data_IF_003763542713
#
_entry.id   IF_003763542713
#
_cell.length_a   1.000
_cell.length_b   1.000
_cell.length_c   1.000
_cell.angle_alpha   90.00
_cell.angle_beta   90.00
_cell.angle_gamma   90.00
#
_symmetry.space_group_name_H-M   'P 1'
#
loop_
_entity.id
_entity.type
_entity.pdbx_description
1 polymer ?
#
# COMPACT_ATOMS: atom_id res chain seq x y z
N UNK A 1 -7.60 -9.93 -23.98
CA UNK A 1 -7.88 -8.83 -23.69
C UNK A 1 -7.71 -7.81 -24.39
N UNK A 2 -8.62 -6.64 -25.32
CA UNK A 2 -8.67 -5.69 -26.18
C UNK A 2 -8.45 -4.47 -25.17
N UNK A 3 -6.97 -4.25 -25.29
CA UNK A 3 -6.28 -3.09 -24.81
C UNK A 3 -6.97 -1.77 -25.23
N UNK A 4 -6.87 -1.88 -26.69
CA UNK A 4 -7.12 -1.27 -27.64
C UNK A 4 -8.66 -0.08 -27.61
N UNK A 5 -9.64 -0.61 -27.07
CA UNK A 5 -10.57 -0.30 -26.36
C UNK A 5 -10.17 0.48 -25.56
N UNK A 6 -9.77 -0.06 -24.59
CA UNK A 6 -9.64 0.82 -23.42
C UNK A 6 -8.98 1.99 -23.40
N UNK A 7 -7.89 1.67 -24.13
CA UNK A 7 -7.21 3.21 -24.74
C UNK A 7 -7.99 4.28 -25.49
N UNK A 8 -8.54 3.65 -26.74
CA UNK A 8 -9.64 4.81 -27.01
C UNK A 8 -10.68 5.57 -26.46
N UNK A 9 -11.34 4.34 -25.01
CA UNK A 9 -11.77 5.39 -24.50
C UNK A 9 -11.29 6.17 -23.34
N UNK A 10 -10.26 5.81 -22.57
CA UNK A 10 -9.25 6.99 -21.58
C UNK A 10 -9.49 8.23 -23.31
N UNK A 11 -8.25 7.80 -24.35
CA UNK A 11 -8.28 8.63 -25.13
C UNK A 11 -9.20 10.04 -25.31
N UNK A 12 -10.91 9.64 -25.47
CA UNK A 12 -12.04 10.28 -25.86
C UNK A 12 -11.81 11.21 -24.32
N UNK A 13 -11.97 10.64 -23.06
CA UNK A 13 -12.08 11.10 -21.75
C UNK A 13 -10.93 12.39 -21.64
N UNK A 14 -9.45 12.01 -21.93
CA UNK A 14 -7.99 12.88 -22.03
C UNK A 14 -8.55 13.96 -22.62
N UNK A 15 -9.04 13.97 -23.75
CA UNK A 15 -9.26 14.93 -25.35
C UNK A 15 -10.58 15.60 -24.49
N UNK A 16 -11.47 15.72 -24.25
CA UNK A 16 -12.63 15.87 -23.32
C UNK A 16 -12.13 16.99 -22.23
N UNK A 17 -11.31 15.97 -21.24
CA UNK A 17 -11.06 16.91 -20.08
C UNK A 17 -9.98 18.23 -20.23
N UNK A 18 -9.63 18.24 -21.30
CA UNK A 18 -8.29 19.07 -22.14
C UNK A 18 -9.52 20.23 -22.46
N UNK A 19 -9.82 19.68 -23.67
CA UNK A 19 -11.07 21.13 -24.27
C UNK A 19 -11.98 21.83 -22.58
N UNK A 20 -12.40 20.77 -22.09
CA UNK A 20 -12.99 21.25 -20.70
C UNK A 20 -12.40 22.13 -19.88
N UNK A 21 -11.21 21.86 -19.65
CA UNK A 21 -10.16 22.50 -18.72
C UNK A 21 -9.92 24.15 -19.80
N UNK A 22 -9.90 24.23 -21.03
CA UNK A 22 -9.51 25.50 -21.37
C UNK A 22 -10.68 25.94 -21.60
N UNK A 23 -12.09 25.78 -21.93
CA UNK A 23 -13.09 25.86 -22.15
C UNK A 23 -13.45 26.79 -20.40
N UNK A 24 -13.14 26.34 -19.39
CA UNK A 24 -13.44 26.79 -18.43
C UNK A 24 -12.73 27.71 -17.84
N UNK A 25 -11.28 27.68 -18.39
CA UNK A 25 -10.62 28.67 -17.87
C UNK A 25 -10.60 30.57 -18.75
N UNK A 26 -11.29 29.82 -19.60
CA UNK A 26 -11.94 31.05 -20.91
C UNK A 26 -12.84 31.92 -20.27
N UNK A 27 -14.12 31.55 -19.72
CA UNK A 27 -15.09 31.61 -19.15
C UNK A 27 -14.27 32.63 -17.66
N UNK A 28 -13.52 31.88 -17.35
CA UNK A 28 -13.45 32.58 -15.82
C UNK A 28 -12.31 34.04 -16.26
N UNK A 29 -11.55 34.02 -17.11
CA UNK A 29 -10.93 34.95 -17.56
C UNK A 29 -11.67 36.13 -18.28
N UNK A 30 -12.85 35.58 -18.90
CA UNK A 30 -13.63 36.52 -19.53
C UNK A 30 -15.18 37.42 -18.25
N UNK A 31 -14.94 36.51 -17.13
CA UNK A 31 -15.80 37.14 -15.88
C UNK A 31 -14.76 37.91 -15.26
N UNK A 32 -13.35 37.84 -15.45
CA UNK A 32 -12.57 38.54 -14.74
C UNK A 32 -12.31 39.69 -15.39
N UNK A 33 -12.40 39.99 -16.71
CA UNK A 33 -12.32 41.19 -17.52
C UNK A 33 -13.28 42.08 -16.87
N UNK A 34 -14.91 41.46 -16.89
CA UNK A 34 -15.34 42.53 -17.01
C UNK A 34 -15.65 43.02 -15.42
N UNK A 35 -15.25 42.11 -14.53
CA UNK A 35 -14.82 42.47 -13.44
C UNK A 35 -14.37 43.97 -13.21
N UNK A 36 -13.07 43.38 -13.99
CA UNK A 36 -12.11 44.65 -13.46
C UNK A 36 -12.01 45.56 -14.45
N UNK A 37 -12.89 45.60 -15.85
CA UNK A 37 -13.52 47.00 -16.40
C UNK A 37 -14.49 47.89 -15.78
N UNK A 38 -15.30 46.84 -14.23
CA UNK A 38 -16.19 47.63 -13.62
C UNK A 38 -15.60 48.11 -12.77
N UNK A 39 -14.85 47.98 -12.17
CA UNK A 39 -13.40 48.33 -11.52
C UNK A 39 -13.05 49.64 -11.24
N UNK A 40 -12.69 49.33 -12.31
CA UNK A 40 -11.52 50.35 -13.19
C UNK A 40 -12.44 51.68 -13.86
N UNK A 41 -13.83 51.38 -14.05
CA UNK A 41 -15.06 52.13 -14.00
C UNK A 41 -15.38 53.07 -12.91
N UNK A 42 -15.35 52.57 -11.58
CA UNK A 42 -15.65 53.28 -10.69
C UNK A 42 -14.46 53.83 -9.86
N UNK A 43 -13.08 53.12 -10.18
CA UNK A 43 -11.89 54.12 -9.58
C UNK A 43 -11.41 55.09 -10.15
N UNK A 44 -11.65 55.59 -11.75
CA UNK A 44 -11.38 56.59 -12.38
C UNK A 44 -12.35 57.66 -12.06
N UNK A 45 -13.24 57.64 -10.98
CA UNK A 45 -14.39 58.51 -10.93
C UNK A 45 -13.98 59.47 -9.95
N UNK A 46 -13.34 59.42 -9.12
CA UNK A 46 -13.44 60.74 -8.20
C UNK A 46 -12.21 61.94 -8.59
N UNK A 47 -12.42 62.88 -8.51
CA UNK A 47 -13.64 63.76 -8.03
C UNK A 47 -14.10 64.84 -8.96
N UNK A 48 -15.28 64.64 -8.54
CA UNK A 48 -16.30 65.79 -9.23
C UNK A 48 -16.94 65.88 -10.51
N UNK A 49 -17.62 64.34 -11.02
CA UNK A 49 -18.27 64.11 -11.81
C UNK A 49 -19.25 62.91 -11.60
N UNK A 50 -20.44 63.29 -11.87
CA UNK A 50 -21.71 61.86 -11.51
C UNK A 50 -21.73 60.81 -12.39
N UNK A 51 -21.04 60.00 -11.66
CA UNK A 51 -21.03 58.79 -12.17
C UNK A 51 -21.78 57.83 -11.42
N UNK A 52 -23.17 57.49 -12.19
CA UNK A 52 -23.86 56.41 -11.98
C UNK A 52 -23.11 55.03 -11.74
N UNK A 53 -23.32 55.03 -10.11
CA UNK A 53 -22.81 53.66 -9.76
C UNK A 53 -23.88 52.26 -9.58
N UNK A 54 -24.95 52.70 -10.01
CA UNK A 54 -25.72 51.65 -10.31
C UNK A 54 -25.80 51.44 -11.70
N UNK A 55 -25.98 52.14 -12.67
CA UNK A 55 -25.53 52.06 -14.56
C UNK A 55 -24.10 50.94 -14.16
N UNK A 56 -23.40 51.17 -13.93
CA UNK A 56 -22.06 50.26 -13.80
C UNK A 56 -22.70 49.33 -13.45
N UNK A 57 -22.84 48.81 -12.27
CA UNK A 57 -23.31 48.18 -11.89
C UNK A 57 -24.57 46.73 -12.74
N UNK A 58 -25.30 47.67 -13.16
CA UNK A 58 -26.37 47.15 -13.90
C UNK A 58 -25.96 46.45 -15.46
N UNK A 59 -24.47 47.59 -16.06
CA UNK A 59 -24.03 47.03 -17.04
C UNK A 59 -23.06 45.91 -16.96
N UNK A 60 -22.32 45.55 -15.75
CA UNK A 60 -21.79 44.29 -15.53
C UNK A 60 -23.23 42.73 -15.24
N UNK A 61 -24.16 43.34 -14.29
CA UNK A 61 -24.75 42.47 -14.58
C UNK A 61 -25.47 41.83 -15.94
N UNK A 62 -25.56 43.29 -16.86
CA UNK A 62 -26.08 42.42 -18.21
C UNK A 62 -25.13 41.78 -18.82
N UNK A 63 -23.80 41.98 -18.94
CA UNK A 63 -22.03 41.14 -19.40
C UNK A 63 -21.95 40.06 -18.77
N UNK A 64 -22.13 39.82 -17.78
CA UNK A 64 -22.18 38.43 -16.56
C UNK A 64 -23.57 37.48 -17.17
N UNK A 65 -25.13 38.13 -17.71
CA UNK A 65 -25.80 37.27 -18.06
C UNK A 65 -25.72 36.97 -19.50
N UNK A 66 -24.94 38.26 -19.99
CA UNK A 66 -24.26 37.64 -21.78
C UNK A 66 -23.52 36.56 -21.77
N UNK A 67 -22.86 36.47 -20.52
CA UNK A 67 -21.64 35.45 -20.65
C UNK A 67 -22.40 34.16 -20.12
N UNK A 68 -23.23 34.24 -19.53
CA UNK A 68 -24.11 32.71 -18.73
C UNK A 68 -22.74 31.84 -18.26
N UNK A 69 -22.10 32.12 -17.32
CA UNK A 69 -21.20 31.24 -17.20
C UNK A 69 -21.33 30.14 -16.43
N UNK A 70 -22.46 29.79 -15.87
CA UNK A 70 -22.73 29.21 -14.76
C UNK A 70 -23.34 27.81 -16.26
N UNK A 71 -24.43 28.36 -17.28
CA UNK A 71 -24.69 27.63 -18.63
C UNK A 71 -23.49 26.66 -18.89
N UNK A 72 -22.38 27.76 -19.22
CA UNK A 72 -22.11 27.24 -20.32
C UNK A 72 -20.56 26.24 -19.27
N UNK A 73 -20.58 26.41 -18.09
CA UNK A 73 -19.35 25.86 -17.28
C UNK A 73 -20.20 24.23 -16.86
N UNK A 74 -21.82 24.50 -16.66
CA UNK A 74 -22.48 23.27 -16.52
C UNK A 74 -22.59 22.34 -17.52
N UNK A 75 -22.51 22.78 -18.67
CA UNK A 75 -22.69 21.95 -19.92
C UNK A 75 -21.13 21.41 -20.26
N UNK A 76 -20.10 21.94 -20.32
CA UNK A 76 -18.91 21.61 -20.08
C UNK A 76 -18.59 20.13 -19.03
N UNK A 77 -19.15 20.42 -18.19
CA UNK A 77 -18.89 19.29 -16.99
C UNK A 77 -19.41 18.14 -17.59
N UNK A 78 -20.80 18.48 -17.72
CA UNK A 78 -21.81 17.52 -17.71
C UNK A 78 -21.70 16.43 -19.39
N UNK A 79 -20.88 17.13 -20.08
CA UNK A 79 -20.34 16.42 -21.26
C UNK A 79 -18.89 15.69 -21.04
N UNK A 80 -18.12 16.24 -20.08
CA UNK A 80 -17.01 15.32 -19.23
C UNK A 80 -17.34 14.00 -18.57
N UNK A 81 -18.38 14.21 -17.81
CA UNK A 81 -18.69 13.51 -16.92
C UNK A 81 -19.36 12.29 -17.88
N UNK A 82 -20.22 12.33 -18.84
CA UNK A 82 -20.67 11.38 -19.56
C UNK A 82 -19.79 10.61 -20.48
N UNK A 83 -18.66 11.06 -21.10
CA UNK A 83 -17.54 10.59 -20.99
C UNK A 83 -16.96 9.98 -20.51
N UNK A 84 -16.47 10.42 -18.99
CA UNK A 84 -16.06 9.24 -18.04
C UNK A 84 -17.11 8.21 -17.84
N UNK A 85 -18.26 8.72 -17.05
CA UNK A 85 -19.32 7.08 -17.06
C UNK A 85 -19.38 6.43 -18.16
N UNK A 86 -18.73 6.54 -19.45
CA UNK A 86 -18.67 5.78 -21.06
C UNK A 86 -17.38 4.96 -20.24
N UNK A 87 -16.46 5.88 -20.25
CA UNK A 87 -15.23 4.84 -19.70
C UNK A 87 -14.98 3.76 -18.45
N UNK A 88 -15.49 4.17 -17.67
CA UNK A 88 -16.19 3.29 -16.37
C UNK A 88 -16.26 2.19 -16.76
N UNK A 89 -17.59 2.16 -17.51
CA UNK A 89 -18.49 1.00 -18.23
C UNK A 89 -17.80 -0.05 -19.52
N UNK A 90 -16.19 0.66 -19.82
CA UNK A 90 -16.06 0.25 -20.86
C UNK A 90 -14.44 -0.77 -20.22
N UNK A 91 -14.21 -0.41 -19.04
CA UNK A 91 -13.37 -0.39 -18.34
C UNK A 91 -14.05 -1.89 -17.40
N UNK A 92 -14.96 -1.93 -16.74
CA UNK A 92 -16.17 -2.85 -15.95
C UNK A 92 -16.39 -4.08 -17.03
N UNK A 93 -16.34 -3.74 -18.40
CA UNK A 93 -16.70 -5.05 -19.01
C UNK A 93 -15.26 -5.61 -19.72
N UNK A 94 -14.59 -4.95 -19.80
CA UNK A 94 -13.11 -5.94 -20.11
C UNK A 94 -12.23 -6.10 -18.74
N UNK A 95 -12.58 -5.93 -17.92
CA UNK A 95 -12.02 -6.29 -16.10
C UNK A 95 -12.98 -7.24 -15.91
N UNK A 96 -13.06 -8.46 -16.47
CA UNK A 96 -13.94 -9.52 -15.91
C UNK A 96 -13.26 -10.17 -14.17
N UNK A 97 -14.72 -9.78 -13.20
CA UNK A 97 -14.12 -9.88 -11.85
C UNK A 97 -13.51 -11.52 -11.77
N UNK A 98 -14.21 -12.30 -11.87
CA UNK A 98 -14.04 -13.71 -12.20
C UNK A 98 -12.49 -14.32 -12.92
N UNK A 99 -11.79 -14.93 -12.16
CA UNK A 99 -10.73 -15.45 -12.16
C UNK A 99 -11.29 -16.79 -12.98
N UNK A 100 -12.08 -17.71 -12.90
CA UNK A 100 -12.74 -18.98 -13.35
C UNK A 100 -12.28 -18.68 -14.91
N UNK A 101 -13.36 -17.56 -15.32
CA UNK A 101 -12.67 -17.19 -17.07
C UNK A 101 -11.14 -17.32 -17.34
N UNK A 102 -10.31 -16.43 -16.38
CA UNK A 102 -9.28 -17.05 -17.01
C UNK A 102 -8.33 -18.34 -16.57
N UNK A 103 -9.24 -18.85 -16.21
CA UNK A 103 -8.76 -20.46 -16.60
C UNK A 103 -8.49 -20.48 -17.83
N UNK A 104 -7.15 -20.86 -18.69
CA UNK A 104 -6.63 -21.78 -19.87
C UNK A 104 -7.21 -23.10 -19.21
N UNK A 105 -8.01 -23.78 -20.42
CA UNK A 105 -7.38 -25.39 -20.54
C UNK A 105 -5.82 -25.42 -20.64
N UNK A 106 -5.41 -25.41 -19.48
CA UNK A 106 -4.19 -25.87 -18.88
C UNK A 106 -3.86 -27.21 -18.46
N UNK A 107 -3.63 -28.24 -18.86
CA UNK A 107 -3.34 -29.68 -18.50
C UNK A 107 -2.49 -29.57 -17.45
N UNK A 108 -2.46 -29.34 -16.05
CA UNK A 108 -2.28 -29.43 -14.94
C UNK A 108 -1.43 -30.70 -14.59
N UNK A 109 0.01 -30.46 -14.48
CA UNK A 109 1.32 -31.86 -14.18
C UNK A 109 0.90 -32.27 -13.20
N UNK A 110 0.26 -33.26 -12.63
CA UNK A 110 -0.33 -33.37 -11.28
C UNK A 110 1.08 -33.88 -10.26
N UNK A 111 2.39 -33.90 -10.98
CA UNK A 111 3.31 -34.14 -9.91
C UNK A 111 4.01 -32.68 -9.31
N UNK A 112 3.85 -31.93 -10.52
CA UNK A 112 3.87 -30.50 -10.34
C UNK A 112 2.70 -29.86 -9.06
N UNK A 113 1.33 -30.51 -9.12
CA UNK A 113 0.52 -29.92 -8.00
C UNK A 113 1.00 -30.71 -7.31
N UNK A 114 0.96 -32.24 -6.74
CA UNK A 114 1.15 -32.66 -5.27
C UNK A 114 2.71 -32.46 -5.34
N UNK A 115 3.67 -31.94 -5.89
CA UNK A 115 4.88 -31.25 -5.02
C UNK A 115 4.34 -30.10 -4.54
N UNK A 116 3.48 -29.01 -5.24
CA UNK A 116 3.20 -27.63 -4.22
C UNK A 116 1.97 -27.92 -3.42
N UNK A 117 1.29 -28.62 -3.19
CA UNK A 117 0.60 -29.35 -2.33
C UNK A 117 1.73 -29.45 -0.95
N UNK A 118 2.57 -30.66 -1.41
CA UNK A 118 3.55 -31.07 -0.63
C UNK A 118 4.53 -30.08 0.14
N UNK A 119 4.69 -29.03 -0.16
CA UNK A 119 5.32 -27.93 0.01
C UNK A 119 4.61 -26.69 0.62
N UNK A 120 3.36 -26.85 0.48
CA UNK A 120 2.76 -25.92 1.11
C UNK A 120 2.33 -26.54 2.57
N UNK A 121 1.97 -27.73 2.85
CA UNK A 121 2.17 -28.51 4.28
C UNK A 121 3.64 -28.09 4.98
N UNK A 122 4.92 -28.37 4.91
CA UNK A 122 5.99 -28.13 4.97
C UNK A 122 5.96 -26.33 5.65
N UNK A 123 5.60 -25.65 4.69
CA UNK A 123 5.83 -24.00 5.11
C UNK A 123 4.58 -23.71 5.96
N UNK A 124 3.38 -24.29 6.10
CA UNK A 124 3.00 -24.73 7.02
C UNK A 124 3.45 -24.88 8.29
N UNK A 125 4.03 -25.89 8.31
CA UNK A 125 4.80 -26.87 9.50
C UNK A 125 4.11 -28.14 10.17
N UNK A 126 3.31 -28.13 8.81
CA UNK A 126 2.57 -29.22 8.99
C UNK A 126 3.54 -30.93 8.79
N UNK A 127 4.31 -30.48 9.57
CA UNK A 127 5.29 -31.13 8.56
C UNK A 127 5.27 -33.14 8.51
N UNK A 128 4.22 -34.08 9.99
CA UNK A 128 3.73 -35.29 9.41
C UNK A 128 2.08 -35.65 8.27
N UNK A 129 1.65 -34.08 7.80
CA UNK A 129 0.64 -34.14 7.19
C UNK A 129 1.66 -34.36 5.76
N UNK A 130 2.71 -33.13 5.65
CA UNK A 130 3.31 -33.61 4.09
C UNK A 130 4.21 -34.65 4.00
N UNK A 131 4.66 -35.55 4.40
CA UNK A 131 4.91 -36.81 5.08
C UNK A 131 4.36 -37.75 4.45
N UNK A 132 3.06 -37.74 5.00
CA UNK A 132 1.91 -38.62 5.14
C UNK A 132 1.44 -38.40 3.03
N UNK A 133 1.31 -37.53 3.07
CA UNK A 133 0.76 -37.02 1.96
C UNK A 133 1.81 -37.23 0.70
N UNK A 134 3.46 -37.02 0.63
CA UNK A 134 4.66 -37.41 -0.26
C UNK A 134 4.73 -39.26 -0.38
N UNK A 135 4.20 -39.49 0.90
CA UNK A 135 4.10 -41.35 0.93
C UNK A 135 2.93 -41.65 -0.11
N UNK A 136 1.96 -41.33 -0.30
CA UNK A 136 0.64 -41.38 -0.74
C UNK A 136 0.52 -41.30 -2.28
N UNK A 137 1.26 -39.61 -2.21
CA UNK A 137 1.01 -39.17 -4.21
C UNK A 137 2.08 -39.59 -4.42
N UNK A 138 3.44 -40.43 -4.11
CA UNK A 138 4.26 -41.59 -4.16
C UNK A 138 5.37 -39.82 -4.94
N UNK A 139 5.80 -38.83 -4.38
CA UNK A 139 5.73 -37.44 -4.48
C UNK A 139 7.25 -37.10 -4.03
N UNK A 140 8.54 -38.16 -3.61
CA UNK A 140 9.43 -37.77 -3.63
C UNK A 140 10.06 -36.81 -3.42
N UNK A 141 9.85 -35.92 -4.72
CA UNK A 141 10.75 -34.92 -5.03
C UNK A 141 11.12 -33.25 -4.16
N UNK A 142 9.83 -33.28 -3.43
CA UNK A 142 9.34 -32.27 -1.88
C UNK A 142 9.86 -32.51 -0.82
N UNK A 143 10.46 -33.92 -0.30
CA UNK A 143 10.99 -34.63 0.59
C UNK A 143 12.26 -33.34 0.84
N UNK A 144 13.03 -33.32 0.01
CA UNK A 144 14.46 -32.40 0.09
C UNK A 144 14.13 -31.29 0.43
N UNK A 145 13.15 -30.11 0.48
CA UNK A 145 12.72 -29.34 0.72
C UNK A 145 12.36 -28.91 2.19
N UNK A 146 11.64 -30.04 3.18
CA UNK A 146 11.42 -30.59 4.20
C UNK A 146 12.45 -29.37 5.06
N UNK A 147 13.79 -29.81 5.24
CA UNK A 147 14.64 -29.81 6.42
C UNK A 147 14.74 -28.69 6.47
N UNK A 148 15.00 -27.53 5.40
CA UNK A 148 15.10 -26.15 6.04
C UNK A 148 14.37 -25.68 6.71
N UNK A 149 12.66 -25.89 6.28
CA UNK A 149 11.61 -25.89 7.00
C UNK A 149 11.48 -25.95 8.69
N UNK A 150 12.13 -26.95 8.49
CA UNK A 150 12.03 -28.07 10.31
C UNK A 150 13.51 -27.04 10.77
N UNK A 151 14.49 -26.53 10.22
CA UNK A 151 15.48 -26.02 10.54
C UNK A 151 14.55 -24.26 11.51
N UNK A 152 14.03 -23.15 10.12
CA UNK A 152 13.36 -22.49 10.52
C UNK A 152 12.25 -22.34 11.49
N UNK A 153 11.43 -23.62 11.69
CA UNK A 153 10.35 -23.97 13.04
C UNK A 153 10.76 -24.40 13.94
N UNK A 154 11.76 -24.56 14.32
CA UNK A 154 13.39 -25.16 15.24
C UNK A 154 13.86 -23.67 15.57
N UNK A 155 14.00 -22.44 14.97
CA UNK A 155 14.42 -21.25 15.41
C UNK A 155 13.49 -20.61 15.79
N UNK A 156 12.26 -20.53 15.00
CA UNK A 156 11.37 -19.91 15.85
C UNK A 156 10.06 -20.58 17.21
N UNK A 157 10.73 -21.30 17.87
CA UNK A 157 10.28 -22.26 18.66
C UNK A 157 11.30 -21.51 19.84
N UNK A 158 12.73 -21.77 19.49
CA UNK A 158 13.78 -21.12 20.15
C UNK A 158 13.36 -19.64 20.59
N UNK A 159 13.15 -18.79 19.41
CA UNK A 159 12.72 -17.32 19.87
C UNK A 159 11.24 -16.96 20.64
N UNK A 160 10.31 -17.81 20.95
CA UNK A 160 9.51 -18.08 21.36
C UNK A 160 9.67 -18.34 22.60
N UNK A 161 10.77 -18.99 22.99
CA UNK A 161 11.41 -19.42 24.54
C UNK A 161 12.87 -17.92 24.72
N UNK A 162 12.33 -17.05 23.92
CA UNK A 162 13.16 -15.72 24.02
C UNK A 162 14.68 -16.05 24.44
N UNK A 163 15.01 -17.23 23.20
CA UNK A 163 16.33 -17.69 22.77
C UNK A 163 16.64 -17.01 21.62
N UNK A 164 17.05 -15.73 21.53
CA UNK A 164 17.27 -15.40 20.06
C UNK A 164 19.30 -15.86 19.23
N UNK A 165 19.75 -16.77 19.90
CA UNK A 165 20.69 -16.89 19.58
C UNK A 165 20.50 -17.73 18.29
N UNK A 166 19.86 -18.41 18.53
CA UNK A 166 19.89 -19.06 16.84
C UNK A 166 19.89 -18.89 15.66
N UNK A 167 18.79 -18.00 15.60
CA UNK A 167 18.89 -17.09 15.05
C UNK A 167 19.24 -15.96 14.70
N UNK A 168 19.65 -15.25 15.43
CA UNK A 168 21.05 -14.27 14.88
C UNK A 168 22.02 -15.26 14.47
N UNK A 169 22.71 -16.30 15.00
CA UNK A 169 23.62 -17.30 13.84
C UNK A 169 23.61 -17.61 12.68
N UNK A 170 22.05 -17.87 12.54
CA UNK A 170 21.57 -17.89 11.44
C UNK A 170 21.85 -16.97 9.99
N UNK A 171 20.98 -15.78 10.71
CA UNK A 171 21.34 -14.53 10.59
C UNK A 171 22.55 -13.78 9.75
N UNK A 172 23.83 -14.24 10.91
CA UNK A 172 25.12 -13.71 10.45
C UNK A 172 25.80 -14.59 9.31
N UNK A 173 25.37 -15.77 9.81
CA UNK A 173 25.87 -16.93 8.27
C UNK A 173 25.57 -16.56 7.00
N UNK A 174 23.89 -16.19 6.99
CA UNK A 174 23.62 -15.57 5.49
C UNK A 174 23.30 -14.14 5.10
N UNK A 175 24.30 -13.31 5.79
CA UNK A 175 24.16 -12.23 6.25
C UNK A 175 24.56 -11.41 4.43
N UNK A 176 25.07 -11.56 3.39
CA UNK A 176 26.07 -11.40 2.37
C UNK A 176 24.18 -11.71 1.32
N UNK A 177 23.60 -12.46 1.34
CA UNK A 177 22.55 -13.22 1.36
C UNK A 177 21.48 -12.25 0.91
N UNK A 178 21.36 -12.18 2.76
CA UNK A 178 20.02 -11.19 3.69
C UNK A 178 20.27 -9.75 2.35
N UNK A 179 21.42 -8.97 2.85
CA UNK A 179 21.73 -8.10 1.64
C UNK A 179 21.81 -7.88 0.73
N UNK A 180 22.20 -9.10 -0.51
CA UNK A 180 21.71 -9.04 -1.87
C UNK A 180 19.96 -8.84 -2.35
N UNK A 181 19.71 -9.40 -1.09
CA UNK A 181 17.55 -9.88 -1.23
C UNK A 181 17.09 -8.35 -0.54
N UNK A 182 17.68 -7.21 0.03
CA UNK A 182 17.37 -6.37 0.76
C UNK A 182 16.77 -6.86 1.74
N UNK A 183 17.17 -7.77 2.62
CA UNK A 183 15.74 -8.05 4.06
C UNK A 183 16.49 -7.50 5.17
N UNK A 184 16.11 -6.55 5.93
CA UNK A 184 16.05 -6.10 7.18
C UNK A 184 16.65 -6.80 8.27
N UNK A 185 16.08 -8.43 7.86
CA UNK A 185 15.97 -9.17 9.05
C UNK A 185 17.37 -9.45 9.85
N UNK A 186 18.21 -9.01 9.94
CA UNK A 186 19.59 -9.42 11.12
C UNK A 186 19.55 -7.74 11.72
N UNK A 187 19.15 -6.86 11.33
CA UNK A 187 18.90 -6.08 11.68
C UNK A 187 17.85 -5.66 12.80
N UNK A 188 16.77 -6.38 12.34
CA UNK A 188 15.42 -6.67 13.37
C UNK A 188 15.69 -7.56 14.50
N UNK A 189 16.72 -8.47 14.12
CA UNK A 189 16.86 -9.47 15.12
C UNK A 189 18.04 -9.13 16.31
N UNK A 190 19.23 -8.06 15.77
CA UNK A 190 19.78 -7.29 16.91
C UNK A 190 18.78 -6.54 17.52
N UNK A 191 18.18 -5.71 17.02
CA UNK A 191 17.24 -4.21 17.73
C UNK A 191 16.11 -5.33 18.61
N UNK A 192 15.97 -6.48 18.27
CA UNK A 192 15.03 -7.43 19.40
C UNK A 192 15.66 -7.82 20.54
N UNK A 193 17.13 -7.88 20.50
CA UNK A 193 18.11 -8.35 21.14
C UNK A 193 18.72 -7.17 22.05
N UNK A 194 18.01 -6.51 21.55
CA UNK A 194 18.67 -4.92 22.56
C UNK A 194 17.57 -4.59 23.10
N UNK A 195 16.17 -4.57 22.71
CA UNK A 195 14.90 -4.82 23.49
C UNK A 195 14.89 -5.70 24.99
N UNK A 196 15.43 -6.94 24.47
CA UNK A 196 15.77 -7.76 25.60
C UNK A 196 16.75 -7.38 26.76
N UNK A 197 17.66 -6.95 26.08
CA UNK A 197 18.26 -6.48 26.82
C UNK A 197 18.31 -5.18 28.10
N UNK A 198 17.37 -4.29 27.21
CA UNK A 198 16.67 -3.24 28.14
C UNK A 198 15.67 -3.62 28.81
N UNK A 199 14.63 -4.66 28.91
CA UNK A 199 13.82 -5.11 30.04
C UNK A 199 14.31 -5.65 30.83
N UNK A 200 15.76 -6.64 30.96
CA UNK A 200 16.51 -7.35 31.69
C UNK A 200 16.97 -6.01 33.15
N UNK A 201 17.55 -5.06 32.09
CA UNK A 201 18.03 -4.08 32.44
C UNK A 201 17.16 -3.12 33.60
N UNK A 202 15.73 -2.62 33.09
CA UNK A 202 15.17 -2.23 34.14
C UNK A 202 14.58 -3.08 35.30
N UNK A 203 14.17 -4.48 34.81
CA UNK A 203 13.79 -5.45 35.33
C UNK A 203 14.94 -5.71 36.76
N UNK A 204 16.17 -5.54 36.84
CA UNK A 204 17.13 -5.63 37.77
C UNK A 204 17.28 -4.19 38.86
N UNK A 205 17.19 -3.37 37.85
CA UNK A 205 17.05 -1.86 38.68
C UNK A 205 15.51 -1.50 39.72
N UNK A 206 14.68 -2.04 38.79
CA UNK A 206 13.38 -2.09 39.63
C UNK A 206 13.20 -2.94 41.23
N UNK A 207 14.05 -4.42 40.75
CA UNK A 207 14.73 -5.00 41.91
C UNK A 207 15.41 -4.41 42.92
N UNK A 208 16.34 -3.23 43.04
CA UNK A 208 17.18 -2.86 43.50
C UNK A 208 16.73 -1.59 43.92
N UNK A 209 15.66 -0.89 43.33
CA UNK A 209 15.05 0.21 43.72
C UNK A 209 13.76 -0.28 44.40
N UNK A 210 13.50 -1.06 45.39
CA UNK A 210 12.74 -1.45 46.27
C UNK A 210 12.23 -0.41 47.46
N UNK A 211 13.10 0.69 47.70
CA UNK A 211 13.19 1.43 48.38
C UNK A 211 13.08 3.13 48.01
N UNK A 212 12.47 3.46 46.59
CA UNK A 212 12.41 4.61 46.30
C UNK A 212 11.20 4.77 45.26
N UNK A 213 10.28 6.03 45.49
CA UNK A 213 9.06 6.30 45.02
C UNK A 213 9.30 6.46 43.60
N UNK A 214 7.66 5.32 42.70
CA UNK A 214 8.21 4.97 41.34
C UNK A 214 7.39 6.07 40.21
N UNK A 215 7.87 7.45 40.84
CA UNK A 215 7.17 8.59 40.44
C UNK A 215 8.12 9.19 39.25
N UNK A 216 9.27 9.15 39.61
CA UNK A 216 10.42 9.91 39.20
C UNK A 216 11.42 9.30 38.13
N UNK A 217 10.79 7.68 37.44
CA UNK A 217 11.36 7.26 36.22
C UNK A 217 10.44 6.91 35.58
N UNK A 218 9.75 7.57 34.34
CA UNK A 218 9.04 7.67 33.48
C UNK A 218 8.42 6.40 32.78
N UNK A 219 7.41 5.71 33.26
CA UNK A 219 7.21 4.03 33.13
C UNK A 219 6.08 4.40 32.35
N UNK A 220 5.07 5.33 31.49
CA UNK A 220 4.12 5.46 31.42
C UNK A 220 3.91 5.59 29.84
N UNK A 221 5.43 5.20 28.79
CA UNK A 221 5.13 5.23 27.38
C UNK A 221 5.41 3.95 26.88
N UNK A 222 6.39 2.79 28.09
CA UNK A 222 6.97 1.44 27.85
C UNK A 222 5.81 0.41 27.82
N UNK A 223 5.36 0.63 28.60
CA UNK A 223 4.39 -0.69 29.21
C UNK A 223 3.28 -0.47 27.67
N UNK A 224 2.88 0.56 27.20
CA UNK A 224 1.96 0.94 26.48
C UNK A 224 3.02 0.19 25.00
N UNK A 225 3.67 0.33 24.57
CA UNK A 225 5.04 0.11 23.97
C UNK A 225 5.13 -0.96 23.72
N UNK A 226 5.23 -1.83 24.98
CA UNK A 226 5.96 -3.02 24.63
C UNK A 226 4.66 -3.91 24.44
N UNK A 227 3.53 -4.06 24.73
CA UNK A 227 2.78 -4.84 24.71
C UNK A 227 2.20 -4.89 23.09
N UNK A 228 1.98 -3.53 22.60
CA UNK A 228 2.18 -3.11 21.29
C UNK A 228 2.94 -3.73 20.57
N UNK A 229 4.44 -3.73 20.42
CA UNK A 229 5.27 -4.10 19.72
C UNK A 229 5.41 -5.59 20.04
N UNK A 230 5.51 -6.31 20.68
CA UNK A 230 5.67 -7.64 21.10
C UNK A 230 4.28 -8.57 20.91
N UNK A 231 3.01 -7.54 20.50
CA UNK A 231 2.60 -8.26 19.67
C UNK A 231 2.29 -8.05 18.12
N UNK A 232 2.41 -6.60 17.81
CA UNK A 232 2.87 -6.29 16.11
C UNK A 232 3.94 -6.64 15.74
N UNK A 233 5.10 -6.89 15.73
CA UNK A 233 6.24 -6.45 15.58
C UNK A 233 6.86 -8.51 15.74
N UNK A 234 6.91 -8.86 17.17
CA UNK A 234 7.58 -9.83 17.92
C UNK A 234 7.22 -11.73 17.18
N UNK A 235 5.97 -11.63 16.29
CA UNK A 235 5.63 -12.84 16.16
C UNK A 235 5.18 -13.24 14.76
N UNK A 236 4.43 -12.44 14.31
CA UNK A 236 3.86 -12.03 13.04
C UNK A 236 4.62 -11.89 12.10
N UNK A 237 5.69 -10.60 12.25
CA UNK A 237 5.75 -9.65 11.12
C UNK A 237 7.29 -10.31 11.03
N UNK A 238 8.16 -10.90 12.22
CA UNK A 238 9.02 -11.72 12.07
C UNK A 238 8.94 -13.31 11.26
N UNK A 239 7.71 -13.93 12.10
CA UNK A 239 7.33 -15.18 11.46
C UNK A 239 7.58 -15.11 9.79
N UNK A 240 6.54 -14.11 9.53
CA UNK A 240 6.44 -13.41 7.81
C UNK A 240 7.76 -13.46 7.17
N UNK A 241 8.37 -12.64 7.80
CA UNK A 241 10.06 -12.22 7.04
C UNK A 241 11.15 -13.54 7.34
N UNK A 242 11.01 -14.31 8.35
CA UNK A 242 11.63 -15.74 8.08
C UNK A 242 11.24 -16.03 7.26
N UNK A 243 9.77 -16.53 6.78
CA UNK A 243 9.08 -17.85 6.19
C UNK A 243 9.33 -17.13 4.35
N UNK A 244 9.69 -15.97 4.54
CA UNK A 244 9.57 -15.28 3.02
C UNK A 244 11.28 -15.08 2.79
N UNK A 245 11.95 -15.17 3.85
CA UNK A 245 13.52 -14.79 3.28
C UNK A 245 14.06 -16.09 3.28
N UNK A 246 13.64 -17.38 4.23
CA UNK A 246 14.10 -18.79 4.05
C UNK A 246 13.83 -19.51 2.45
N UNK A 247 11.95 -18.58 2.28
CA UNK A 247 11.69 -19.34 1.28
C UNK A 247 12.71 -19.09 -0.21
N UNK A 248 13.17 -18.11 0.00
CA UNK A 248 13.77 -17.32 -1.31
C UNK A 248 15.49 -17.56 -1.02
N UNK A 249 15.77 -17.98 0.01
CA UNK A 249 16.87 -18.71 0.16
C UNK A 249 16.79 -19.91 -0.57
N UNK A 250 16.13 -20.90 -0.25
CA UNK A 250 16.14 -22.45 -0.35
C UNK A 250 15.67 -22.47 -1.60
N UNK A 251 14.42 -21.87 -2.54
CA UNK A 251 14.03 -22.14 -3.72
C UNK A 251 14.61 -21.46 -5.30
N UNK A 252 15.42 -20.33 -4.77
CA UNK A 252 15.89 -19.60 -5.85
C UNK A 252 15.17 -18.85 -6.59
N UNK A 253 13.28 -19.13 -6.53
CA UNK A 253 12.44 -18.24 -7.40
C UNK A 253 12.23 -16.58 -6.66
N UNK A 254 12.47 -16.07 -7.39
CA UNK A 254 12.42 -14.52 -7.20
C UNK A 254 10.82 -15.02 -7.55
N UNK A 255 9.98 -13.40 -6.61
CA UNK A 255 8.29 -13.45 -6.49
C UNK A 255 8.20 -12.32 -7.63
N UNK A 256 7.63 -12.62 -8.79
CA UNK A 256 6.83 -11.69 -9.92
C UNK A 256 5.96 -11.22 -9.48
#
# INVERSE_FOLDING_TARGET
>A
MELNTIKDAFDRVSKRQKTSYTKTQDIIDSVGKEIELALNKLLNASEGSGVDQNAVIAELNAKLNEIGPTNQLGGSQKELNVALSKYGKVVDKQFYPDIAKAYREVEFDGHIINMIVALHFYRQGLFELGDCFISEANEHGAASLKAPFVEMYEMLEQMKARNLQPALAWASAHSDELVRKGSALEFKLHALQYMQILERGIQRDALTLQGVPLHLLHPFTWRKYKSLWVAYYGQAVLRTLLILNCFHLLTGMPFH
#
